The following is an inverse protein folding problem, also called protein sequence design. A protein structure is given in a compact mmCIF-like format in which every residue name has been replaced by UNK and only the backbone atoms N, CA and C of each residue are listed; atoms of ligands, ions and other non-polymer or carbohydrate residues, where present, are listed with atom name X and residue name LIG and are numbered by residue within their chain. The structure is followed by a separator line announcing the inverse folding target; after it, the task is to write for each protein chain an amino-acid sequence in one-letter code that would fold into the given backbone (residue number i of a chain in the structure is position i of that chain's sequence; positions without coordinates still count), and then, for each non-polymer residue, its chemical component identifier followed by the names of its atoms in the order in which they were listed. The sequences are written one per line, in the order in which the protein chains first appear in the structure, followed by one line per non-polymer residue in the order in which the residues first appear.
data_IF_076539996835
#
_entry.id   IF_076539996835
#
_cell.length_a   1.000
_cell.length_b   1.000
_cell.length_c   1.000
_cell.angle_alpha   90.00
_cell.angle_beta   90.00
_cell.angle_gamma   90.00
#
_symmetry.space_group_name_H-M   'P 1'
#
loop_
_entity.id
_entity.type
_entity.pdbx_description
1 polymer ?
#
# COMPACT_ATOMS: atom_id res chain seq x y z
N UNK A 1 67.22 18.66 4.93
CA UNK A 1 66.25 18.22 6.43
C UNK A 1 65.02 18.11 5.34
N UNK A 2 64.40 17.41 5.13
CA UNK A 2 63.63 16.24 4.13
C UNK A 2 62.18 15.61 4.33
N UNK A 3 61.93 15.46 5.71
CA UNK A 3 61.15 14.15 6.25
C UNK A 3 60.09 14.81 7.66
N UNK A 4 59.86 16.26 7.86
CA UNK A 4 58.67 16.64 8.84
C UNK A 4 57.51 17.13 8.09
N UNK A 5 57.24 17.65 6.81
CA UNK A 5 56.35 18.22 6.09
C UNK A 5 55.03 17.41 5.83
N UNK A 6 55.14 15.81 5.60
CA UNK A 6 54.48 14.71 4.97
C UNK A 6 53.28 14.12 6.18
N UNK A 7 54.01 14.42 6.73
CA UNK A 7 53.23 13.51 8.69
C UNK A 7 51.79 14.70 8.82
N UNK A 8 51.51 16.15 8.20
CA UNK A 8 50.92 16.83 9.06
C UNK A 8 50.08 16.89 8.00
N UNK A 9 50.01 16.11 6.72
CA UNK A 9 48.75 16.46 5.96
C UNK A 9 47.96 15.14 5.92
N UNK A 10 48.25 14.08 6.45
CA UNK A 10 47.75 12.64 6.63
C UNK A 10 46.65 12.82 7.75
N UNK A 11 46.78 13.58 9.01
CA UNK A 11 46.19 14.10 10.11
C UNK A 11 44.82 14.55 9.69
N UNK A 12 44.87 15.38 9.15
CA UNK A 12 43.90 16.27 8.72
C UNK A 12 42.52 15.75 7.81
N UNK A 13 43.43 14.66 6.55
CA UNK A 13 42.41 14.30 5.49
C UNK A 13 41.24 12.87 6.30
N UNK A 14 42.13 11.97 7.76
CA UNK A 14 41.37 11.24 7.99
C UNK A 14 40.79 11.69 9.07
N UNK A 15 40.53 12.92 9.47
CA UNK A 15 39.56 13.50 10.30
C UNK A 15 38.40 14.33 9.16
N UNK A 16 38.45 14.50 8.36
CA UNK A 16 37.40 14.99 7.67
C UNK A 16 36.55 13.89 6.80
N UNK A 17 36.90 12.68 6.56
CA UNK A 17 36.69 11.01 6.63
C UNK A 17 35.77 10.25 7.02
N UNK A 18 36.32 10.54 8.27
CA UNK A 18 35.50 10.12 9.86
C UNK A 18 33.98 11.20 10.16
N UNK A 19 34.11 12.43 9.42
CA UNK A 19 33.06 13.33 10.10
C UNK A 19 31.79 13.59 9.29
N UNK A 20 32.16 12.71 7.78
CA UNK A 20 31.39 12.18 6.46
C UNK A 20 30.48 11.22 7.00
N UNK A 21 31.29 10.12 7.54
CA UNK A 21 31.09 8.75 8.05
C UNK A 21 30.05 8.88 9.01
N UNK A 22 29.93 9.79 10.42
CA UNK A 22 28.94 10.06 10.85
C UNK A 22 27.71 10.36 10.57
N UNK A 23 27.95 11.30 9.65
CA UNK A 23 26.68 11.91 9.15
C UNK A 23 25.53 11.02 8.22
N UNK A 24 26.52 10.15 7.53
CA UNK A 24 25.67 9.65 6.83
C UNK A 24 24.69 8.05 7.80
N UNK A 25 25.35 8.06 8.94
CA UNK A 25 24.55 7.00 9.86
C UNK A 25 23.67 7.63 10.73
N UNK A 26 23.49 9.22 10.48
CA UNK A 26 22.23 10.17 11.00
C UNK A 26 21.19 10.01 10.43
N UNK A 27 21.53 10.17 8.42
CA UNK A 27 20.16 9.79 7.59
C UNK A 27 20.14 8.84 7.48
N UNK A 28 20.89 7.50 7.44
CA UNK A 28 20.10 5.81 7.80
C UNK A 28 19.12 5.51 8.38
N UNK A 29 19.34 6.65 9.51
CA UNK A 29 18.08 6.66 10.96
C UNK A 29 16.36 6.69 10.28
N UNK A 30 16.41 6.29 9.34
CA UNK A 30 14.99 6.67 8.78
C UNK A 30 14.59 4.90 9.13
N UNK A 31 14.59 4.63 10.73
CA UNK A 31 14.00 3.41 10.74
C UNK A 31 12.64 3.79 10.54
N UNK A 32 12.50 3.20 9.27
CA UNK A 32 10.41 3.08 9.33
C UNK A 32 10.74 1.88 10.06
N UNK A 33 9.97 2.61 11.17
CA UNK A 33 9.32 1.47 12.29
C UNK A 33 8.37 1.26 11.45
N UNK A 34 8.21 0.03 10.46
CA UNK A 34 7.51 -0.86 10.46
C UNK A 34 7.13 -1.36 11.52
N UNK A 35 6.62 -0.71 12.02
CA UNK A 35 5.15 -1.30 13.06
C UNK A 35 4.60 -1.85 11.79
N UNK A 36 4.96 -3.54 11.81
CA UNK A 36 4.18 -4.99 12.05
C UNK A 36 3.47 -3.76 12.96
N UNK A 37 2.27 -3.02 12.79
CA UNK A 37 0.87 -3.11 13.26
C UNK A 37 0.49 -4.26 12.78
N UNK A 38 0.68 -5.59 14.07
CA UNK A 38 -0.53 -6.52 13.48
C UNK A 38 -1.78 -5.99 13.11
N UNK A 39 -2.05 -5.78 12.08
CA UNK A 39 -3.45 -5.46 12.15
C UNK A 39 -3.96 -6.51 11.91
N UNK A 40 -5.12 -6.61 13.14
CA UNK A 40 -5.54 -7.83 13.21
C UNK A 40 -6.90 -7.50 11.90
N UNK A 41 -6.04 -8.23 10.58
CA UNK A 41 -6.11 -8.12 9.39
C UNK A 41 -7.83 -8.00 9.51
N UNK A 42 -8.74 -7.26 9.09
CA UNK A 42 -10.17 -7.21 8.66
C UNK A 42 -10.62 -8.06 7.73
N UNK A 43 -11.13 -9.32 7.98
CA UNK A 43 -11.26 -10.01 7.15
C UNK A 43 -12.14 -9.39 5.93
N UNK A 44 -11.76 -9.70 4.47
CA UNK A 44 -12.72 -9.13 3.35
C UNK A 44 -13.06 -10.13 3.06
N UNK A 45 -14.38 -10.30 2.40
CA UNK A 45 -15.05 -11.09 1.85
C UNK A 45 -15.81 -10.35 0.27
N UNK A 46 -15.52 -11.64 -0.71
CA UNK A 46 -15.56 -10.88 -2.17
C UNK A 46 -15.52 -12.59 -2.30
N UNK A 47 -16.97 -11.98 -3.58
CA UNK A 47 -16.63 -13.43 -4.24
C UNK A 47 -16.42 -13.67 -5.70
N UNK A 48 -15.77 -14.80 -6.18
CA UNK A 48 -14.25 -14.64 -6.79
C UNK A 48 -14.45 -15.48 -7.66
N UNK A 49 -14.38 -15.78 -8.91
CA UNK A 49 -14.04 -15.20 -9.52
C UNK A 49 -14.82 -13.78 -9.92
N UNK A 50 -14.65 -12.50 -9.85
CA UNK A 50 -15.08 -10.84 -10.59
C UNK A 50 -15.37 -11.23 -12.13
N UNK A 51 -16.16 -10.36 -12.77
CA UNK A 51 -16.55 -10.20 -14.22
C UNK A 51 -15.98 -8.22 -14.12
N UNK A 52 -15.56 -8.10 -15.11
CA UNK A 52 -16.10 -6.72 -15.50
C UNK A 52 -16.93 -6.62 -15.98
N UNK A 53 -17.46 -5.17 -15.35
CA UNK A 53 -18.43 -4.60 -15.78
C UNK A 53 -19.51 -4.89 -14.96
N UNK A 54 -20.00 -6.40 -14.14
CA UNK A 54 -20.99 -6.56 -13.53
C UNK A 54 -20.63 -5.98 -11.82
N UNK A 55 -21.53 -5.61 -11.16
CA UNK A 55 -21.92 -5.00 -10.07
C UNK A 55 -21.50 -6.36 -8.99
N UNK A 56 -20.78 -6.07 -8.11
CA UNK A 56 -20.22 -7.32 -7.24
C UNK A 56 -20.73 -6.42 -5.13
N UNK A 57 -20.75 -7.44 -4.29
CA UNK A 57 -20.77 -6.56 -3.26
C UNK A 57 -19.17 -7.41 -2.47
N UNK A 58 -18.83 -6.01 -2.06
CA UNK A 58 -17.72 -6.55 -1.14
C UNK A 58 -18.23 -6.44 0.45
N UNK A 59 -17.48 -7.48 1.41
CA UNK A 59 -17.77 -7.65 2.65
C UNK A 59 -16.76 -7.39 3.34
N UNK A 60 -16.52 -6.31 5.00
CA UNK A 60 -15.63 -6.74 5.58
C UNK A 60 -16.11 -6.63 7.16
N UNK A 61 -15.30 -7.43 7.87
CA UNK A 61 -15.67 -7.67 9.68
C UNK A 61 -15.55 -5.90 10.10
N UNK A 62 -16.43 -5.62 10.95
CA UNK A 62 -16.63 -3.96 11.67
C UNK A 62 -15.96 -4.64 12.94
N UNK A 63 -14.83 -4.20 13.52
CA UNK A 63 -14.60 -4.03 15.01
C UNK A 63 -15.41 -3.38 15.45
N UNK A 64 -16.18 -3.59 16.60
CA UNK A 64 -17.69 -2.88 17.36
C UNK A 64 -16.82 -1.22 17.98
N UNK A 65 -15.23 -1.30 17.63
CA UNK A 65 -14.72 0.43 18.20
C UNK A 65 -15.13 1.24 17.25
N UNK A 66 -15.09 1.20 16.34
CA UNK A 66 -14.94 2.06 15.15
C UNK A 66 -16.03 2.65 14.24
N UNK A 67 -16.43 3.84 15.07
CA UNK A 67 -17.78 4.20 14.50
C UNK A 67 -18.38 5.27 13.26
N UNK A 68 -16.91 5.87 12.99
CA UNK A 68 -17.55 6.69 11.63
C UNK A 68 -15.71 6.79 10.90
N UNK A 69 -14.98 6.15 10.43
CA UNK A 69 -14.36 6.38 9.49
C UNK A 69 -14.90 5.89 7.86
N UNK A 70 -14.28 7.00 7.11
CA UNK A 70 -14.56 6.56 5.83
C UNK A 70 -13.69 5.56 4.70
N UNK A 71 -13.90 4.49 3.73
CA UNK A 71 -13.23 3.32 3.69
C UNK A 71 -13.27 4.04 1.83
N UNK A 72 -12.19 3.84 0.95
CA UNK A 72 -11.97 3.41 -0.41
C UNK A 72 -11.95 2.09 -0.37
N UNK A 73 -12.45 1.32 -1.40
CA UNK A 73 -12.46 -0.20 -1.57
C UNK A 73 -11.35 0.75 -3.79
N UNK A 74 -10.67 -0.15 -3.18
CA UNK A 74 -9.24 0.08 -4.21
C UNK A 74 -9.30 -1.31 -4.71
N UNK A 75 -8.98 -1.46 -6.18
CA UNK A 75 -8.84 -2.31 -6.92
C UNK A 75 -7.04 -2.30 -7.52
N UNK A 76 -5.86 -2.97 -6.72
CA UNK A 76 -4.53 -2.98 -7.45
C UNK A 76 -4.66 -4.39 -8.22
N UNK A 77 -3.92 -3.64 -9.59
CA UNK A 77 -3.60 -4.79 -10.55
C UNK A 77 -2.35 -4.05 -11.40
N UNK A 78 -1.68 -4.86 -12.45
CA UNK A 78 -0.94 -4.28 -12.91
C UNK A 78 -0.51 -2.70 -13.70
N UNK A 79 -1.99 -2.51 -13.89
CA UNK A 79 -2.30 -1.34 -14.62
C UNK A 79 -1.73 -0.21 -13.36
N UNK A 80 -2.13 -0.48 -12.02
CA UNK A 80 -2.08 0.27 -11.19
C UNK A 80 -2.78 0.26 -10.08
N UNK A 81 -3.36 1.29 -9.28
CA UNK A 81 -4.48 1.26 -7.95
C UNK A 81 -5.41 2.13 -8.48
N UNK A 82 -7.09 1.52 -8.83
CA UNK A 82 -7.64 2.06 -9.39
C UNK A 82 -8.88 2.20 -7.91
N UNK A 83 -9.82 3.80 -7.71
CA UNK A 83 -10.48 3.56 -6.51
C UNK A 83 -11.51 3.21 -7.01
N UNK A 84 -12.46 2.38 -6.43
CA UNK A 84 -13.87 1.42 -7.26
C UNK A 84 -14.88 2.47 -6.38
N UNK A 85 -15.05 2.68 -5.26
CA UNK A 85 -15.97 3.20 -4.89
C UNK A 85 -15.55 4.00 -3.16
N UNK A 86 -16.24 4.53 -2.32
CA UNK A 86 -15.97 5.15 -1.02
C UNK A 86 -17.23 4.89 -0.45
N UNK A 87 -17.15 3.79 0.87
CA UNK A 87 -18.17 3.77 1.95
C UNK A 87 -17.66 4.03 3.30
N UNK A 88 -18.56 4.21 4.28
CA UNK A 88 -18.14 4.11 5.13
C UNK A 88 -18.07 2.66 5.91
N UNK A 89 -16.79 2.92 6.78
CA UNK A 89 -16.34 1.53 7.51
C UNK A 89 -17.66 1.25 8.14
N UNK A 90 -18.08 1.51 8.99
CA UNK A 90 -19.08 0.94 9.46
C UNK A 90 -20.50 0.47 8.84
N UNK A 91 -20.29 0.48 7.41
CA UNK A 91 -21.39 -0.13 6.68
C UNK A 91 -21.04 -1.57 6.60
N UNK A 92 -19.79 -2.18 6.53
CA UNK A 92 -19.36 -3.26 6.99
C UNK A 92 -19.15 -3.88 5.59
N UNK A 93 -19.73 -3.11 3.91
CA UNK A 93 -20.10 -4.07 3.41
C UNK A 93 -19.82 -2.19 1.93
N UNK A 94 -19.42 -2.63 0.34
CA UNK A 94 -19.26 -2.10 -0.68
C UNK A 94 -20.01 -2.55 -2.12
N UNK A 95 -20.62 -1.76 -2.66
CA UNK A 95 -21.05 -1.93 -4.38
C UNK A 95 -20.09 -1.67 -4.76
N UNK A 96 -19.19 -2.40 -5.75
CA UNK A 96 -17.96 -2.06 -6.90
C UNK A 96 -18.87 -3.02 -8.18
N UNK A 97 -17.67 -2.22 -8.83
CA UNK A 97 -17.51 -2.72 -10.69
C UNK A 97 -16.25 -2.75 -10.82
N UNK A 98 -16.05 -3.71 -11.49
CA UNK A 98 -14.50 -3.78 -11.88
C UNK A 98 -14.48 -3.36 -13.42
N UNK A 99 -13.87 -1.96 -13.86
CA UNK A 99 -13.87 -1.55 -15.18
C UNK A 99 -13.70 -2.34 -16.03
N UNK A 100 -14.42 -1.98 -17.30
CA UNK A 100 -14.07 -3.33 -18.23
C UNK A 100 -13.18 -2.72 -18.94
N UNK A 101 -12.07 -1.72 -18.77
CA UNK A 101 -10.48 -2.24 -19.05
C UNK A 101 -10.02 -3.10 -18.26
N UNK A 102 -10.13 -3.77 -17.31
CA UNK A 102 -9.17 -4.45 -16.37
C UNK A 102 -9.16 -5.19 -17.18
N UNK A 103 -7.81 -6.21 -17.59
CA UNK A 103 -7.12 -7.14 -18.15
C UNK A 103 -7.53 -8.53 -17.08
N UNK A 104 -7.89 -9.44 -17.66
CA UNK A 104 -8.37 -10.85 -16.93
C UNK A 104 -7.11 -11.51 -16.02
N UNK A 105 -7.48 -11.86 -14.87
CA UNK A 105 -6.03 -12.50 -14.06
C UNK A 105 -5.79 -12.46 -12.76
N UNK A 106 -4.80 -12.42 -11.89
CA UNK A 106 -5.09 -11.96 -10.76
C UNK A 106 -4.48 -10.24 -10.45
N UNK A 107 -5.20 -9.90 -9.29
CA UNK A 107 -5.58 -8.58 -8.82
C UNK A 107 -5.77 -8.61 -7.36
N UNK A 108 -5.61 -7.46 -6.61
CA UNK A 108 -5.79 -7.33 -5.35
C UNK A 108 -6.73 -6.20 -4.75
N UNK A 109 -8.25 -6.81 -4.34
CA UNK A 109 -8.91 -5.66 -3.48
C UNK A 109 -8.37 -5.37 -2.26
N UNK A 110 -8.32 -3.95 -2.54
CA UNK A 110 -7.35 -3.44 -1.02
C UNK A 110 -9.11 -2.53 -0.07
N UNK A 111 -8.85 -2.10 1.36
CA UNK A 111 -9.74 -1.42 2.03
C UNK A 111 -8.47 -0.45 2.69
N UNK A 112 -9.16 1.07 2.08
CA UNK A 112 -8.10 2.03 2.12
C UNK A 112 -8.44 2.65 2.92
N UNK A 113 -8.28 3.46 4.26
CA UNK A 113 -8.78 4.24 4.97
C UNK A 113 -8.52 5.24 4.36
N UNK A 114 -9.74 6.34 4.55
CA UNK A 114 -9.80 7.87 4.22
C UNK A 114 -8.38 8.79 4.89
N UNK A 115 -8.89 8.56 5.73
CA UNK A 115 -7.78 9.54 7.15
C UNK A 115 -6.47 9.19 7.20
N UNK A 116 -5.84 8.37 6.59
CA UNK A 116 -4.31 8.16 6.96
C UNK A 116 -3.84 7.11 5.55
N UNK A 117 -4.84 6.89 4.71
CA UNK A 117 -4.10 6.41 3.48
C UNK A 117 -3.78 4.97 3.26
N UNK A 118 -3.78 4.38 4.88
CA UNK A 118 -3.24 2.65 5.07
C UNK A 118 -4.30 1.76 4.51
N UNK A 119 -3.57 0.85 4.07
CA UNK A 119 -4.49 0.04 3.81
C UNK A 119 -5.17 -0.62 5.27
N UNK A 120 -6.40 -1.08 5.54
CA UNK A 120 -6.74 -1.89 6.41
C UNK A 120 -6.61 -3.30 6.38
N UNK A 121 -7.71 -3.78 5.12
CA UNK A 121 -7.63 -5.48 4.88
C UNK A 121 -7.31 -4.87 3.03
N UNK A 122 -6.92 -6.52 2.83
CA UNK A 122 -6.77 -6.47 1.26
C UNK A 122 -8.02 -8.25 0.98
N UNK A 123 -7.74 -8.25 0.07
CA UNK A 123 -8.06 -9.73 -0.37
C UNK A 123 -7.34 -9.93 -1.83
N UNK A 124 -6.72 -11.18 -2.42
CA UNK A 124 -6.21 -11.58 -3.54
C UNK A 124 -7.52 -12.25 -4.02
N UNK A 125 -7.80 -11.68 -5.72
CA UNK A 125 -9.03 -12.27 -6.65
C UNK A 125 -8.50 -12.61 -7.68
N UNK A 126 -9.27 -13.45 -8.33
CA UNK A 126 -9.38 -13.27 -9.95
C UNK A 126 -10.09 -12.76 -10.74
N UNK A 127 -9.82 -12.27 -11.41
CA UNK A 127 -10.50 -11.19 -12.52
C UNK A 127 -10.86 -11.83 -13.73
N UNK A 128 -12.18 -12.51 -14.17
CA UNK A 128 -12.66 -13.26 -15.34
C UNK A 128 -12.55 -12.42 -16.51
N UNK A 129 -12.21 -12.43 -17.86
CA UNK A 129 -12.36 -12.01 -18.54
C UNK A 129 -13.38 -11.52 -18.76
N UNK A 130 -13.52 -10.17 -19.79
CA UNK A 130 -14.97 -9.10 -19.61
C UNK A 130 -15.43 -9.82 -20.38
N UNK A 131 -17.22 -9.67 -19.25
CA UNK A 131 -18.38 -10.30 -19.75
C UNK A 131 -18.96 -9.45 -20.40
N UNK A 132 -20.57 -9.70 -20.95
CA UNK A 132 -21.45 -9.36 -22.13
C UNK A 132 -21.55 -7.99 -21.59
N UNK A 133 -21.57 -7.43 -20.48
CA UNK A 133 -21.66 -5.73 -19.56
C UNK A 133 -20.80 -4.98 -19.77
N UNK A 134 -19.78 -5.16 -20.28
CA UNK A 134 -18.73 -4.62 -21.31
C UNK A 134 -18.42 -4.33 -22.84
N UNK A 135 -19.15 -4.82 -23.53
CA UNK A 135 -19.45 -5.40 -25.02
C UNK A 135 -20.20 -4.40 -24.97
N UNK A 136 -20.10 -3.03 -25.73
CA UNK A 136 -21.43 -2.28 -26.32
C UNK A 136 -20.64 -1.19 -27.31
#
# INVERSE_FOLDING_TARGET
MNKRRIWMSVGLGTAFLLSVGVLVNMIGGVSVRSNDVTISRIAMHVVDPLTPGARTVVRWNMPSSIASQQVFVALRSKQGITVLTESPFFAGTASIQIPCTEPAGTASLELISSQNKSVIAWDTITISPAGPDCVR
#
